data_IF_034065393957
#
_entry.id   IF_034065393957
#
_cell.length_a   1.000
_cell.length_b   1.000
_cell.length_c   1.000
_cell.angle_alpha   90.00
_cell.angle_beta   90.00
_cell.angle_gamma   90.00
#
_symmetry.space_group_name_H-M   'P 1'
#
loop_
_entity.id
_entity.type
_entity.pdbx_description
1 polymer ?
#
# COMPACT_ATOMS: atom_id res chain seq x y z
N UNK A 1 18.41 -12.10 -13.33
CA UNK A 1 18.10 -13.31 -12.73
C UNK A 1 16.48 -12.97 -12.05
N UNK A 2 15.32 -13.25 -12.29
CA UNK A 2 14.40 -12.24 -11.94
C UNK A 2 13.53 -13.65 -10.68
N UNK A 3 14.29 -13.81 -9.00
CA UNK A 3 13.62 -14.50 -8.23
C UNK A 3 12.77 -14.19 -7.79
N UNK A 4 10.98 -14.91 -7.87
CA UNK A 4 10.29 -14.53 -7.09
C UNK A 4 10.27 -14.65 -5.50
N UNK A 5 10.05 -13.94 -5.05
CA UNK A 5 9.94 -14.23 -3.33
C UNK A 5 8.25 -13.95 -3.09
N UNK A 6 7.88 -14.79 -2.13
CA UNK A 6 6.77 -14.89 -1.68
C UNK A 6 6.70 -14.38 -0.02
N UNK A 7 6.38 -14.12 0.41
CA UNK A 7 5.81 -13.98 2.20
C UNK A 7 4.82 -14.72 2.13
N UNK A 8 5.36 -15.94 3.08
CA UNK A 8 4.81 -16.94 3.61
C UNK A 8 4.20 -16.90 4.88
N UNK A 9 5.07 -16.33 5.61
CA UNK A 9 4.11 -16.16 7.25
C UNK A 9 5.04 -15.62 7.77
N UNK A 10 4.13 -15.09 9.54
CA UNK A 10 5.07 -14.43 9.95
C UNK A 10 4.52 -14.31 11.33
N UNK A 11 5.76 -14.62 11.96
CA UNK A 11 5.37 -14.87 13.67
C UNK A 11 5.69 -13.86 14.31
N UNK A 12 4.71 -13.21 15.18
CA UNK A 12 5.16 -12.20 16.53
C UNK A 12 5.42 -12.64 17.75
N UNK A 13 6.80 -12.20 18.13
CA UNK A 13 6.92 -12.77 19.52
C UNK A 13 6.07 -11.83 20.18
N UNK A 14 6.55 -10.30 19.97
CA UNK A 14 6.30 -9.11 21.16
C UNK A 14 6.44 -8.21 19.65
N UNK A 15 5.48 -7.69 19.54
CA UNK A 15 5.18 -6.66 19.10
C UNK A 15 3.71 -5.16 19.00
N UNK A 16 4.13 -4.11 20.17
CA UNK A 16 2.76 -3.30 20.38
C UNK A 16 1.92 -4.77 21.49
N UNK A 17 0.45 -4.43 20.75
CA UNK A 17 -0.47 -5.58 20.81
C UNK A 17 -0.64 -7.12 20.53
N UNK A 18 0.37 -7.01 19.91
CA UNK A 18 0.70 -8.75 19.17
C UNK A 18 2.05 -9.09 20.11
N UNK A 19 1.29 -10.12 20.48
CA UNK A 19 1.86 -11.28 21.59
C UNK A 19 1.74 -12.82 21.19
N UNK A 20 2.78 -13.80 20.46
CA UNK A 20 2.88 -15.03 20.23
C UNK A 20 1.35 -15.24 19.30
N UNK A 21 1.39 -14.00 18.00
CA UNK A 21 0.69 -14.22 17.11
C UNK A 21 1.55 -15.42 15.93
N UNK A 22 0.51 -15.36 15.22
CA UNK A 22 0.76 -16.89 13.34
C UNK A 22 0.20 -15.88 12.25
N UNK A 23 0.45 -15.49 11.75
CA UNK A 23 -0.23 -15.35 10.04
C UNK A 23 1.00 -16.71 8.97
N UNK A 24 -0.32 -16.66 8.18
CA UNK A 24 0.13 -17.34 7.21
C UNK A 24 -0.65 -16.57 5.69
N UNK A 25 0.50 -16.80 4.93
CA UNK A 25 -0.16 -15.85 3.91
C UNK A 25 -0.37 -16.62 2.59
N UNK A 26 -1.23 -16.43 1.92
CA UNK A 26 -1.57 -17.47 0.81
C UNK A 26 -0.56 -16.65 -0.63
N UNK A 27 -0.49 -17.11 -1.63
CA UNK A 27 0.31 -16.53 -2.67
C UNK A 27 -0.34 -15.85 -3.62
N UNK A 28 -1.52 -15.45 -3.12
CA UNK A 28 -2.12 -14.09 -4.30
C UNK A 28 -2.54 -12.99 -2.94
N UNK A 29 -3.67 -13.41 -2.27
CA UNK A 29 -4.72 -12.52 -1.57
C UNK A 29 -4.41 -12.93 -0.08
N UNK A 30 -4.06 -12.38 0.83
CA UNK A 30 -4.31 -12.63 2.13
C UNK A 30 -5.19 -11.45 2.73
N UNK A 31 -6.36 -11.70 3.50
CA UNK A 31 -7.43 -10.81 4.30
C UNK A 31 -7.11 -11.27 5.47
N UNK A 32 -6.36 -9.66 6.66
CA UNK A 32 -6.12 -10.07 7.75
C UNK A 32 -7.34 -9.29 8.63
N UNK A 33 -8.01 -10.19 9.14
CA UNK A 33 -9.73 -9.49 9.82
C UNK A 33 -9.78 -9.68 11.33
N UNK A 34 -10.10 -9.11 11.89
CA UNK A 34 -10.44 -8.89 13.54
C UNK A 34 -10.81 -7.97 13.93
N UNK A 35 -10.84 -7.20 15.39
CA UNK A 35 -11.65 -6.28 16.24
C UNK A 35 -10.83 -5.34 15.58
N UNK A 36 -11.23 -4.31 16.28
CA UNK A 36 -10.48 -3.27 16.25
C UNK A 36 -9.66 -3.34 17.44
N UNK A 37 -8.10 -3.15 17.66
CA UNK A 37 -7.43 -3.16 18.33
C UNK A 37 -6.66 -4.37 18.08
N UNK A 38 -7.00 -5.32 17.56
CA UNK A 38 -6.30 -6.71 17.42
C UNK A 38 -4.80 -6.60 16.54
N UNK A 39 -4.67 -5.34 16.46
CA UNK A 39 -3.18 -5.26 15.69
C UNK A 39 -2.91 -5.79 14.25
N UNK A 40 -4.18 -5.51 13.71
CA UNK A 40 -4.14 -5.47 12.08
C UNK A 40 -3.19 -4.59 11.39
N UNK A 41 -3.35 -3.28 11.68
CA UNK A 41 -2.61 -2.26 11.18
C UNK A 41 -1.20 -2.77 11.81
N UNK A 42 -0.36 -3.12 12.90
CA UNK A 42 0.54 -3.53 13.47
C UNK A 42 0.93 -4.29 12.56
N UNK A 43 0.40 -5.55 12.05
CA UNK A 43 1.25 -6.39 11.08
C UNK A 43 2.05 -5.76 9.57
N UNK A 44 0.80 -4.67 9.17
CA UNK A 44 1.04 -4.57 8.09
C UNK A 44 2.19 -3.51 8.27
N UNK A 45 2.17 -2.62 8.89
CA UNK A 45 3.10 -1.67 9.19
C UNK A 45 4.75 -2.08 9.31
N UNK A 46 4.51 -3.70 10.30
CA UNK A 46 5.67 -4.25 10.11
C UNK A 46 6.29 -5.08 8.96
N UNK A 47 4.96 -5.54 8.38
CA UNK A 47 5.90 -6.03 6.88
C UNK A 47 5.91 -5.22 5.95
N UNK A 48 5.05 -3.76 5.71
CA UNK A 48 6.04 -2.39 5.18
C UNK A 48 7.01 -2.40 5.24
N UNK A 49 8.08 -2.63 6.30
CA UNK A 49 9.17 -1.94 6.96
C UNK A 49 10.49 -3.50 6.71
N UNK A 50 9.84 -4.65 6.32
CA UNK A 50 10.98 -5.90 6.15
C UNK A 50 11.64 -5.77 5.25
N UNK A 51 11.32 -5.17 4.01
CA UNK A 51 12.06 -5.08 2.71
C UNK A 51 12.85 -3.68 2.54
N UNK A 52 13.64 -3.56 1.65
CA UNK A 52 13.90 -2.39 0.83
C UNK A 52 13.43 -2.52 -0.19
N UNK A 53 13.43 -1.36 -1.11
CA UNK A 53 12.95 -1.58 -2.41
C UNK A 53 14.19 -1.93 -3.54
N UNK A 54 14.12 -2.56 -4.20
CA UNK A 54 14.79 -3.10 -5.59
C UNK A 54 15.10 -2.19 -6.35
N UNK A 55 14.54 -1.10 -6.88
CA UNK A 55 14.93 0.24 -7.81
C UNK A 55 14.49 1.33 -6.49
N UNK A 56 15.58 2.61 -6.69
CA UNK A 56 14.86 3.32 -6.30
C UNK A 56 14.25 4.29 -7.45
N UNK A 57 13.11 4.25 -7.78
CA UNK A 57 12.65 5.34 -8.42
C UNK A 57 11.51 6.45 -8.15
N UNK A 58 11.29 6.90 -8.86
CA UNK A 58 10.12 7.71 -8.20
C UNK A 58 8.75 7.53 -7.47
N UNK A 59 8.53 5.78 -8.14
CA UNK A 59 7.29 5.20 -7.19
C UNK A 59 7.70 4.63 -6.49
N UNK A 60 9.15 4.45 -6.34
CA UNK A 60 9.65 3.32 -5.12
C UNK A 60 9.31 4.22 -3.68
N UNK A 61 8.58 3.54 -2.61
CA UNK A 61 8.46 3.27 -1.27
C UNK A 61 9.19 3.23 -0.54
N UNK A 62 10.11 3.87 0.60
CA UNK A 62 11.17 3.30 1.39
C UNK A 62 10.31 3.44 3.01
N UNK A 63 9.92 2.02 3.29
CA UNK A 63 9.54 1.92 4.68
C UNK A 63 10.43 1.73 5.74
N UNK A 64 11.18 2.72 6.68
CA UNK A 64 11.75 2.07 8.04
C UNK A 64 11.09 2.46 9.09
N UNK A 65 11.65 1.33 10.03
CA UNK A 65 10.83 0.94 11.37
C UNK A 65 10.25 2.29 11.68
N UNK A 66 11.28 3.05 12.48
CA UNK A 66 11.06 4.35 12.75
C UNK A 66 9.70 5.77 11.95
N UNK A 67 9.33 5.07 10.79
CA UNK A 67 8.32 5.31 10.08
C UNK A 67 6.83 5.43 10.81
N UNK A 68 6.48 4.25 10.91
CA UNK A 68 5.30 3.57 11.57
C UNK A 68 5.53 3.15 13.35
N UNK A 69 6.69 2.97 13.31
CA UNK A 69 7.49 2.76 15.12
C UNK A 69 7.77 3.61 15.76
N UNK A 70 7.65 5.27 16.11
CA UNK A 70 8.12 6.03 15.84
C UNK A 70 8.42 6.46 18.05
N UNK A 71 10.08 6.09 18.29
CA UNK A 71 10.06 6.11 19.32
C UNK A 71 9.44 7.14 20.10
N UNK A 72 8.93 7.18 21.60
CA UNK A 72 8.59 8.38 22.32
C UNK A 72 9.03 8.01 23.27
N UNK A 73 8.67 9.01 24.52
CA UNK A 73 8.60 8.65 25.95
C UNK A 73 8.20 7.76 26.93
N UNK A 74 7.04 7.16 26.07
CA UNK A 74 6.31 6.00 26.82
C UNK A 74 6.35 5.03 25.61
N UNK A 75 7.27 4.60 24.59
CA UNK A 75 7.59 3.54 24.10
C UNK A 75 8.83 3.44 23.02
N UNK A 76 9.23 3.29 23.61
CA UNK A 76 10.63 2.98 23.07
C UNK A 76 10.66 1.49 22.09
N UNK A 77 9.96 0.76 22.19
CA UNK A 77 9.74 -0.52 21.45
C UNK A 77 10.72 -1.41 21.73
N UNK A 78 11.68 -1.33 22.21
CA UNK A 78 12.40 -2.30 23.11
C UNK A 78 11.72 -3.58 23.47
N UNK A 79 12.33 -4.83 23.27
CA UNK A 79 12.23 -6.10 23.57
C UNK A 79 11.00 -6.20 22.14
N UNK A 80 10.81 -5.95 21.16
CA UNK A 80 10.42 -6.09 20.20
C UNK A 80 11.08 -7.33 19.39
N UNK A 81 10.18 -7.98 19.31
CA UNK A 81 10.48 -9.24 18.41
C UNK A 81 9.47 -9.89 17.21
N UNK A 82 9.76 -10.42 16.26
CA UNK A 82 9.00 -10.79 15.07
C UNK A 82 10.42 -11.40 13.77
N UNK A 83 9.36 -12.24 12.97
CA UNK A 83 10.24 -12.86 12.62
C UNK A 83 9.74 -13.58 10.96
N UNK A 84 9.79 -13.05 9.83
CA UNK A 84 9.21 -13.62 8.83
C UNK A 84 9.94 -15.04 8.02
N UNK A 85 8.87 -15.57 7.46
CA UNK A 85 8.87 -17.15 6.35
C UNK A 85 9.16 -16.22 5.19
N UNK A 86 10.53 -16.20 3.78
CA UNK A 86 9.53 -16.39 2.32
C UNK A 86 9.94 -17.18 1.88
N UNK A 87 9.44 -17.59 0.96
CA UNK A 87 9.41 -18.80 -0.36
C UNK A 87 10.10 -17.78 -1.65
N UNK A 88 11.63 -18.51 -1.83
CA UNK A 88 12.01 -17.92 -3.25
C UNK A 88 11.28 -19.05 -4.32
N UNK A 89 11.29 -18.64 -5.49
CA UNK A 89 10.81 -19.75 -6.56
C UNK A 89 12.28 -19.07 -7.94
N UNK A 90 13.18 -19.97 -8.52
CA UNK A 90 13.85 -19.90 -9.63
C UNK A 90 12.89 -19.77 -10.93
N UNK A 91 14.00 -19.69 -11.58
CA UNK A 91 13.56 -19.99 -13.19
C UNK A 91 13.12 -21.31 -13.93
N UNK A 92 13.24 -21.84 -12.99
CA UNK A 92 12.94 -23.30 -12.89
C UNK A 92 11.70 -23.61 -12.03
N UNK A 93 10.98 -22.60 -11.71
CA UNK A 93 9.75 -22.87 -11.11
C UNK A 93 10.16 -24.03 -9.76
N UNK A 94 11.31 -24.27 -9.34
CA UNK A 94 11.77 -24.66 -7.98
C UNK A 94 11.05 -23.47 -6.90
N UNK A 95 10.45 -24.23 -5.87
CA UNK A 95 9.94 -23.35 -4.42
C UNK A 95 10.92 -23.67 -3.58
N UNK A 96 11.81 -22.63 -2.83
CA UNK A 96 12.78 -22.76 -1.51
C UNK A 96 12.16 -22.25 -0.71
N UNK A 97 11.98 -22.66 0.54
CA UNK A 97 11.66 -22.05 2.16
C UNK A 97 12.74 -21.51 2.15
N UNK A 98 12.98 -19.95 2.64
CA UNK A 98 14.09 -19.65 3.52
C UNK A 98 13.55 -19.77 4.98
N UNK A 99 15.21 -19.68 5.59
CA UNK A 99 14.48 -19.83 7.37
C UNK A 99 14.57 -18.89 7.58
N UNK A 100 13.72 -18.44 8.55
CA UNK A 100 12.79 -17.16 9.47
C UNK A 100 14.23 -16.38 9.55
N UNK A 101 13.62 -15.22 9.28
CA UNK A 101 14.35 -13.70 9.59
C UNK A 101 13.74 -12.89 9.97
N UNK A 102 14.82 -13.09 11.62
CA UNK A 102 13.99 -12.01 12.68
C UNK A 102 14.63 -11.21 12.75
N UNK A 103 13.62 -10.31 12.97
CA UNK A 103 13.52 -8.84 12.97
C UNK A 103 13.14 -8.08 14.61
N UNK A 104 14.33 -7.29 15.51
CA UNK A 104 14.01 -7.28 16.89
C UNK A 104 14.86 -5.94 16.67
N UNK A 105 14.03 -5.04 18.56
CA UNK A 105 15.01 -3.69 18.63
C UNK A 105 15.12 -4.31 20.40
N UNK A 106 16.53 -3.97 20.00
CA UNK A 106 17.45 -4.18 21.17
C UNK A 106 17.86 -2.50 21.55
N UNK A 107 17.51 -2.24 22.89
CA UNK A 107 18.06 -0.76 22.85
C UNK A 107 17.75 0.33 21.76
N UNK A 108 18.55 1.18 20.79
CA UNK A 108 17.84 1.96 20.37
C UNK A 108 17.60 1.83 18.83
N UNK A 109 18.38 0.49 18.19
CA UNK A 109 17.88 0.23 17.10
C UNK A 109 17.26 -1.24 16.41
N UNK A 110 16.82 -1.25 15.20
CA UNK A 110 16.12 -2.27 14.49
C UNK A 110 17.46 -3.17 14.55
N UNK A 111 17.25 -4.66 14.31
CA UNK A 111 18.19 -5.38 13.83
C UNK A 111 17.46 -6.64 12.26
N UNK A 112 17.49 -7.02 11.53
CA UNK A 112 18.58 -6.52 10.91
C UNK A 112 18.54 -4.90 10.29
N UNK A 113 20.19 -4.17 10.36
CA UNK A 113 20.07 -3.25 9.71
C UNK A 113 19.41 -2.70 8.30
N UNK A 114 18.65 -1.87 8.55
CA UNK A 114 18.08 -1.54 6.99
C UNK A 114 18.50 -2.05 5.73
N UNK A 115 20.21 -1.99 5.81
CA UNK A 115 20.66 -2.11 4.43
C UNK A 115 20.74 -4.01 3.83
N UNK A 116 20.89 -4.68 5.21
CA UNK A 116 20.64 -5.92 5.35
C UNK A 116 19.51 -6.55 4.62
N UNK A 117 18.47 -5.91 4.75
CA UNK A 117 16.75 -6.45 4.35
C UNK A 117 17.00 -7.04 3.30
N UNK A 118 15.70 -8.18 2.79
CA UNK A 118 15.71 -8.51 1.36
C UNK A 118 15.47 -7.20 0.40
N UNK A 119 15.38 -7.17 -0.40
CA UNK A 119 15.13 -6.34 -1.50
C UNK A 119 13.69 -6.59 -2.19
N UNK A 120 12.42 -6.03 -2.42
CA UNK A 120 11.22 -6.43 -2.56
C UNK A 120 10.62 -4.89 -2.65
N UNK A 121 9.90 -4.58 -3.51
CA UNK A 121 9.28 -3.35 -3.65
C UNK A 121 7.79 -3.50 -2.90
N UNK A 122 7.84 -2.50 -1.70
CA UNK A 122 6.52 -2.72 -1.17
C UNK A 122 5.33 -1.41 -1.38
N UNK A 123 4.60 -1.51 -1.74
CA UNK A 123 3.18 -0.22 -1.93
C UNK A 123 2.43 -0.79 -0.65
N UNK A 124 2.30 0.24 0.12
CA UNK A 124 1.55 0.69 1.49
C UNK A 124 -0.07 2.01 1.18
N UNK A 125 -0.78 1.32 1.55
CA UNK A 125 -1.95 2.14 1.48
C UNK A 125 -2.37 2.34 2.81
N UNK A 126 -2.62 3.40 3.90
CA UNK A 126 -2.81 3.87 4.37
C UNK A 126 -4.10 4.25 4.75
N UNK A 127 -4.37 4.61 6.07
CA UNK A 127 -5.42 5.47 6.21
C UNK A 127 -5.52 7.12 5.42
N UNK A 128 -4.33 7.67 5.22
CA UNK A 128 -4.04 8.63 4.76
C UNK A 128 -4.78 8.70 3.11
N UNK A 129 -4.97 7.73 2.31
CA UNK A 129 -5.28 7.22 1.03
C UNK A 129 -6.92 7.49 1.23
N UNK A 130 -7.30 7.30 2.69
CA UNK A 130 -8.94 7.70 2.58
C UNK A 130 -9.18 9.40 2.36
N UNK A 131 -8.44 10.02 2.74
CA UNK A 131 -8.47 11.63 2.85
C UNK A 131 -8.68 11.87 1.84
N UNK A 132 -9.66 12.34 1.08
CA UNK A 132 -10.10 13.32 0.27
C UNK A 132 -9.11 14.35 -0.27
N UNK A 133 -9.15 14.40 -1.66
CA UNK A 133 -8.03 15.62 -1.60
C UNK A 133 -8.74 17.06 -1.79
N UNK A 134 -10.06 17.27 -1.74
CA UNK A 134 -10.57 18.35 -1.04
C UNK A 134 -10.40 18.81 0.36
N UNK A 135 -10.24 18.17 1.57
CA UNK A 135 -9.76 18.18 2.65
C UNK A 135 -8.23 18.48 2.94
N UNK A 136 -7.32 17.61 2.00
CA UNK A 136 -6.10 18.05 1.91
C UNK A 136 -5.58 19.53 1.47
N UNK A 137 -6.19 20.45 0.81
CA UNK A 137 -6.29 21.04 -0.08
C UNK A 137 -6.21 22.24 0.95
N UNK A 138 -5.28 23.54 0.29
CA UNK A 138 -5.87 24.61 1.25
C UNK A 138 -6.72 25.55 0.97
N UNK A 139 -7.40 25.68 1.69
CA UNK A 139 -8.69 26.53 1.31
C UNK A 139 -7.95 27.80 -0.22
N UNK A 140 -8.73 28.37 -0.88
CA UNK A 140 -8.68 28.93 -2.01
C UNK A 140 -10.36 29.38 -2.60
N UNK A 141 -10.33 30.43 -3.03
CA UNK A 141 -11.43 30.81 -3.75
C UNK A 141 -11.29 30.26 -5.26
N UNK A 142 -10.34 29.53 -6.17
CA UNK A 142 -10.43 29.23 -7.21
C UNK A 142 -9.25 28.26 -7.19
N UNK A 143 -8.66 26.89 -8.09
CA UNK A 143 -8.43 26.16 -8.47
C UNK A 143 -8.26 26.22 -10.19
N UNK A 144 -7.41 26.65 -10.69
CA UNK A 144 -7.71 27.04 -12.51
C UNK A 144 -6.10 25.48 -12.08
N UNK A 145 -6.15 24.71 -12.47
CA UNK A 145 -5.48 23.72 -13.10
C UNK A 145 -5.59 22.72 -14.67
N UNK A 146 -3.92 22.45 -15.37
CA UNK A 146 -4.08 22.50 -16.90
C UNK A 146 -3.87 20.55 -16.58
N UNK A 147 -5.14 20.17 -17.70
CA UNK A 147 -5.37 19.09 -17.44
C UNK A 147 -4.24 18.11 -18.63
N UNK A 148 -3.78 16.95 -17.60
CA UNK A 148 -2.81 16.17 -18.74
C UNK A 148 -3.68 14.74 -19.25
N UNK A 149 -3.99 14.51 -20.13
CA UNK A 149 -4.41 13.19 -20.76
C UNK A 149 -3.80 11.87 -20.19
N UNK A 150 -3.77 11.01 -19.47
CA UNK A 150 -2.91 10.07 -19.06
C UNK A 150 -3.15 8.87 -20.03
N UNK A 151 -2.14 8.69 -21.07
CA UNK A 151 -1.83 7.87 -22.70
C UNK A 151 -1.39 6.42 -21.68
N UNK A 152 -1.34 5.93 -20.70
CA UNK A 152 -0.95 4.78 -19.77
C UNK A 152 -1.96 3.91 -20.12
N UNK A 153 -1.31 2.56 -20.57
CA UNK A 153 -2.54 1.51 -20.77
C UNK A 153 -3.04 1.20 -19.70
N UNK A 154 -2.36 1.06 -18.47
CA UNK A 154 -2.16 1.18 -17.15
C UNK A 154 -3.40 2.11 -16.73
N UNK A 155 -3.50 3.10 -16.89
CA UNK A 155 -4.61 4.30 -16.47
C UNK A 155 -5.61 3.59 -17.15
N UNK A 156 -6.11 3.19 -18.29
CA UNK A 156 -6.89 2.81 -19.21
C UNK A 156 -7.24 1.58 -18.42
N UNK A 157 -6.93 0.64 -17.60
CA UNK A 157 -7.56 -0.66 -17.01
C UNK A 157 -8.23 0.00 -15.86
N UNK A 158 -7.16 0.82 -15.27
CA UNK A 158 -7.65 1.24 -14.12
C UNK A 158 -8.87 1.97 -13.91
N UNK A 159 -9.57 2.72 -14.71
CA UNK A 159 -10.25 3.32 -15.01
C UNK A 159 -11.55 2.29 -15.43
N UNK A 160 -11.07 1.49 -16.13
CA UNK A 160 -12.36 0.28 -16.72
C UNK A 160 -12.70 -0.44 -15.44
N UNK A 161 -11.73 -0.98 -14.35
CA UNK A 161 -12.32 -1.88 -13.06
C UNK A 161 -12.50 -0.89 -11.87
N UNK A 162 -12.55 0.41 -12.02
CA UNK A 162 -12.99 1.38 -11.18
C UNK A 162 -14.44 1.43 -11.93
N UNK A 163 -14.60 1.87 -13.03
CA UNK A 163 -15.87 1.68 -13.67
C UNK A 163 -17.21 0.44 -13.54
N UNK A 164 -16.36 -0.53 -13.23
CA UNK A 164 -16.87 -1.74 -13.15
C UNK A 164 -17.46 -1.95 -11.13
N UNK A 165 -16.76 -1.34 -10.78
CA UNK A 165 -16.63 -1.15 -9.19
C UNK A 165 -17.71 -0.26 -8.83
N UNK A 166 -17.39 1.00 -8.87
CA UNK A 166 -18.18 2.22 -9.12
C UNK A 166 -19.83 1.61 -9.52
N UNK A 167 -19.71 1.58 -10.61
CA UNK A 167 -21.12 1.66 -11.72
C UNK A 167 -21.08 2.64 -12.31
N UNK A 168 -20.02 3.26 -13.05
CA UNK A 168 -19.97 4.12 -13.92
C UNK A 168 -19.01 3.85 -15.05
N UNK A 169 -19.30 4.39 -16.18
CA UNK A 169 -18.76 4.60 -17.33
C UNK A 169 -17.85 5.64 -17.33
N UNK A 170 -16.13 5.28 -17.13
CA UNK A 170 -15.56 6.27 -17.55
C UNK A 170 -14.85 5.86 -19.04
N UNK A 171 -14.27 7.46 -19.35
CA UNK A 171 -13.73 7.10 -20.83
C UNK A 171 -12.31 7.47 -20.72
N UNK A 172 -12.21 8.03 -19.59
CA UNK A 172 -10.17 8.85 -19.52
C UNK A 172 -9.91 9.15 -17.91
N UNK A 173 -8.67 8.44 -17.85
CA UNK A 173 -8.12 9.30 -16.56
C UNK A 173 -7.43 10.98 -16.95
N UNK A 174 -7.36 11.69 -16.30
CA UNK A 174 -6.51 12.55 -16.35
C UNK A 174 -5.36 12.97 -14.85
N UNK A 175 -4.24 13.71 -15.52
CA UNK A 175 -3.57 14.12 -14.08
C UNK A 175 -3.71 15.48 -14.57
N UNK A 176 -4.57 16.32 -13.23
CA UNK A 176 -4.82 17.92 -13.14
C UNK A 176 -3.78 18.08 -12.60
N UNK A 177 -3.09 18.87 -12.99
CA UNK A 177 -1.67 19.45 -12.42
C UNK A 177 -1.85 21.47 -11.72
N UNK A 178 -1.65 21.62 -10.99
CA UNK A 178 -1.94 22.98 -10.02
C UNK A 178 -0.73 23.13 -8.97
N UNK A 179 0.07 24.11 -9.10
CA UNK A 179 1.34 24.82 -8.35
C UNK A 179 2.36 23.48 -7.90
N UNK A 180 2.51 22.23 -8.71
CA UNK A 180 3.29 20.99 -8.04
C UNK A 180 2.03 20.24 -7.20
N UNK A 181 0.98 20.40 -7.11
CA UNK A 181 0.31 19.13 -6.75
C UNK A 181 -0.58 18.32 -8.09
N UNK A 182 -0.97 17.80 -7.69
CA UNK A 182 -1.86 16.53 -8.87
C UNK A 182 -2.70 15.97 -8.35
N UNK A 183 -4.20 16.14 -9.15
CA UNK A 183 -5.09 15.84 -8.93
C UNK A 183 -5.81 15.03 -9.91
N UNK A 184 -5.98 13.48 -9.68
CA UNK A 184 -6.27 12.75 -10.47
C UNK A 184 -8.04 13.61 -10.75
N UNK A 185 -8.37 13.08 -12.67
CA UNK A 185 -9.66 13.77 -13.02
C UNK A 185 -10.04 12.46 -13.69
N UNK A 186 -11.44 11.99 -13.74
CA UNK A 186 -12.08 11.06 -14.55
C UNK A 186 -13.30 12.07 -15.90
N UNK A 187 -12.75 11.68 -17.15
CA UNK A 187 -14.47 11.70 -17.85
C UNK A 187 -15.26 10.31 -18.17
N UNK A 188 -16.80 10.92 -17.67
CA UNK A 188 -17.99 9.99 -17.90
C UNK A 188 -17.69 9.93 -19.70
N UNK A 189 -18.71 9.00 -19.86
CA UNK A 189 -19.27 8.49 -21.54
C UNK A 189 -20.22 10.16 -21.68
N UNK A 190 -20.93 10.96 -20.70
CA UNK A 190 -21.93 11.69 -21.03
C UNK A 190 -21.09 12.87 -21.47
N UNK A 191 -19.77 12.64 -21.43
CA UNK A 191 -18.80 13.69 -21.40
C UNK A 191 -18.77 14.95 -20.19
N UNK A 192 -19.28 14.05 -19.29
CA UNK A 192 -19.25 15.26 -17.54
C UNK A 192 -17.33 14.94 -17.34
N UNK A 193 -16.65 15.80 -16.83
CA UNK A 193 -15.57 15.91 -16.51
C UNK A 193 -15.45 16.53 -15.05
N UNK A 194 -14.59 15.70 -14.35
CA UNK A 194 -14.11 16.32 -12.95
C UNK A 194 -13.13 15.74 -12.71
N UNK A 195 -12.06 16.39 -11.55
CA UNK A 195 -11.12 15.98 -10.87
C UNK A 195 -11.35 15.49 -9.72
N UNK A 196 -10.31 15.18 -8.61
CA UNK A 196 -10.58 14.18 -7.35
C UNK A 196 -11.12 15.62 -6.15
N UNK A 197 -10.84 16.69 -6.80
CA UNK A 197 -11.45 17.83 -5.91
C UNK A 197 -12.86 17.37 -5.31
N UNK A 198 -13.64 17.16 -6.69
CA UNK A 198 -15.14 16.79 -6.86
C UNK A 198 -15.76 15.45 -6.40
N UNK A 199 -14.73 14.29 -6.58
CA UNK A 199 -14.85 13.32 -6.22
C UNK A 199 -15.61 12.88 -4.87
N UNK A 200 -16.47 11.75 -4.80
CA UNK A 200 -16.27 11.38 -3.38
C UNK A 200 -15.61 10.16 -3.17
N UNK A 201 -15.37 10.09 -1.82
CA UNK A 201 -14.00 9.93 -1.01
C UNK A 201 -14.29 7.77 -1.58
N UNK A 202 -15.31 7.55 -1.69
CA UNK A 202 -15.17 6.23 -1.66
C UNK A 202 -14.53 5.99 -3.16
N UNK A 203 -14.85 6.92 -4.52
CA UNK A 203 -14.04 7.20 -5.52
C UNK A 203 -12.70 7.19 -5.93
N UNK A 204 -12.11 8.39 -4.92
CA UNK A 204 -11.17 8.37 -5.01
C UNK A 204 -10.64 7.41 -4.49
N UNK A 205 -10.63 6.56 -3.14
CA UNK A 205 -10.16 5.80 -2.68
C UNK A 205 -10.02 4.39 -4.00
N UNK A 206 -11.09 4.26 -4.70
CA UNK A 206 -11.10 3.00 -5.53
C UNK A 206 -9.97 3.36 -6.74
N UNK A 207 -9.82 4.03 -7.23
CA UNK A 207 -9.15 4.72 -7.95
C UNK A 207 -7.65 4.49 -7.60
N UNK A 208 -7.09 4.92 -6.43
CA UNK A 208 -5.86 5.28 -6.31
C UNK A 208 -5.66 3.66 -5.64
N UNK A 209 -6.38 2.82 -5.21
CA UNK A 209 -6.07 1.42 -4.83
C UNK A 209 -5.85 0.84 -6.15
N UNK A 210 -6.44 0.87 -7.07
CA UNK A 210 -6.18 0.26 -8.20
C UNK A 210 -5.27 0.78 -9.37
N UNK A 211 -4.65 2.29 -9.35
CA UNK A 211 -3.79 2.67 -9.86
C UNK A 211 -2.88 2.19 -9.08
N UNK A 212 -2.18 1.60 -7.65
CA UNK A 212 -1.00 1.52 -7.15
C UNK A 212 -1.02 0.25 -7.41
N UNK A 213 -2.72 -1.05 -7.87
CA UNK A 213 -2.41 -2.19 -8.14
C UNK A 213 -1.89 -2.20 -9.48
N UNK A 214 -2.26 -1.60 -10.45
CA UNK A 214 -1.76 -1.82 -11.99
C UNK A 214 -1.07 -1.06 -12.37
N UNK A 215 -0.04 -0.04 -11.43
CA UNK A 215 1.27 0.67 -11.69
C UNK A 215 1.98 -0.44 -10.80
N UNK A 216 2.17 -1.23 -9.89
CA UNK A 216 3.22 -1.87 -8.84
C UNK A 216 3.60 -2.82 -10.05
N UNK A 217 5.27 -2.88 -9.90
CA UNK A 217 5.54 -3.93 -10.50
C UNK A 217 5.53 -5.28 -9.75
N UNK A 218 6.30 -6.11 -10.76
CA UNK A 218 6.09 -7.59 -10.85
C UNK A 218 6.65 -7.78 -9.83
N UNK A 219 6.06 -9.27 -8.69
CA UNK A 219 6.28 -9.56 -7.06
C UNK A 219 6.40 -8.45 -6.20
N UNK A 220 5.94 -7.49 -6.44
CA UNK A 220 5.90 -6.19 -5.45
C UNK A 220 5.12 -6.87 -4.03
N UNK A 221 5.44 -6.60 -3.01
CA UNK A 221 4.10 -6.67 -1.82
C UNK A 221 2.81 -5.05 -1.81
N UNK A 222 1.83 -5.61 -2.09
CA UNK A 222 1.19 -4.35 -1.55
C UNK A 222 0.02 -4.57 -0.66
N UNK A 223 0.33 -3.93 0.17
CA UNK A 223 -0.12 -3.45 1.73
C UNK A 223 -1.53 -2.07 1.98
N UNK A 224 -2.42 -2.84 1.68
CA UNK A 224 -3.81 -2.22 2.24
C UNK A 224 -4.15 -2.29 3.58
N UNK A 225 -4.35 -1.03 4.14
CA UNK A 225 -4.96 -0.69 5.68
C UNK A 225 -6.45 -0.71 5.26
N UNK A 226 -6.87 -0.86 6.13
CA UNK A 226 -8.68 -0.59 6.46
C UNK A 226 -9.42 -0.38 4.95
N UNK A 227 -9.11 -1.42 4.17
CA UNK A 227 -9.71 -1.40 2.95
C UNK A 227 -11.60 -1.23 2.95
N UNK A 228 -12.14 -1.65 3.56
CA UNK A 228 -13.59 -1.90 3.67
C UNK A 228 -14.01 0.15 4.33
N UNK A 229 -12.85 0.74 4.63
CA UNK A 229 -13.36 2.01 4.90
C UNK A 229 -14.00 2.85 3.64
N UNK A 230 -15.01 3.46 3.82
CA UNK A 230 -15.22 4.56 2.62
C UNK A 230 -15.56 3.39 1.82
N UNK A 231 -15.74 2.57 1.20
CA UNK A 231 -16.23 1.26 0.68
C UNK A 231 -17.65 1.22 0.80
N UNK A 232 -18.58 0.89 -0.76
CA UNK A 232 -19.76 0.31 -0.39
C UNK A 232 -20.11 -0.85 -0.30
N UNK A 233 -20.33 -1.79 0.64
CA UNK A 233 -20.47 -3.09 0.51
C UNK A 233 -20.80 -3.96 -1.23
N UNK A 234 -21.27 -3.08 -1.99
CA UNK A 234 -21.02 -3.89 -3.64
C UNK A 234 -19.47 -4.00 -3.88
N UNK A 235 -18.75 -3.16 -3.46
CA UNK A 235 -17.35 -2.72 -3.88
C UNK A 235 -16.69 -4.17 -4.23
N UNK A 236 -16.99 -4.71 -2.99
CA UNK A 236 -16.32 -6.14 -2.73
C UNK A 236 -16.95 -7.58 -2.88
N UNK A 237 -17.73 -7.11 -3.85
CA UNK A 237 -18.62 -8.92 -4.50
C UNK A 237 -18.05 -8.62 -6.05
#
# INVERSE_FOLDING_TARGET
MCIRDRLKAAHFKQLKGLSNADFHFSDTLTAIMGVNGAGKTTVIHALACVYQPDHVGPRSEDYKFPYFFIPNTDSLWSGSEFSIVNEIENERHIKTTLPPRTYHKDFDRWAPRYENRPKRNVYYLGIDSCLPDIEKSTPTSRISYTPHESTDPKAQKTIEKAGGILNKRYTMLFDNEYRNNHFPGVSLDNGIRYSSLSMGTGEQRTIRILEKVYHAELYSLILIDELDLLLHVSAFR
#
